data_IF_789480505151
#
_entry.id   IF_789480505151
#
_cell.length_a   1.000
_cell.length_b   1.000
_cell.length_c   1.000
_cell.angle_alpha   90.00
_cell.angle_beta   90.00
_cell.angle_gamma   90.00
#
_symmetry.space_group_name_H-M   'P 1'
#
loop_
_entity.id
_entity.type
_entity.pdbx_description
1 polymer ?
#
# COMPACT_ATOMS: atom_id res chain seq x y z
N UNK A 1 31.78 -37.64 -24.36
CA UNK A 1 31.84 -37.52 -23.03
C UNK A 1 30.79 -35.58 -23.00
N UNK A 2 29.17 -35.73 -23.07
CA UNK A 2 28.29 -34.76 -23.58
C UNK A 2 27.71 -34.25 -21.73
N UNK A 3 28.13 -32.87 -21.37
CA UNK A 3 27.97 -32.66 -20.20
C UNK A 3 26.25 -32.62 -20.27
N UNK A 4 25.60 -32.66 -18.85
CA UNK A 4 24.35 -32.15 -18.90
C UNK A 4 24.39 -30.40 -18.19
N UNK A 5 24.10 -30.01 -19.08
CA UNK A 5 23.25 -28.46 -18.17
C UNK A 5 22.05 -28.76 -17.40
N UNK A 6 22.27 -28.43 -16.17
CA UNK A 6 21.38 -28.65 -15.43
C UNK A 6 20.46 -26.72 -15.46
N UNK A 7 19.51 -27.13 -15.94
CA UNK A 7 18.35 -25.93 -16.35
C UNK A 7 17.89 -25.79 -14.47
N UNK A 8 18.38 -24.42 -14.60
CA UNK A 8 17.90 -24.22 -12.90
C UNK A 8 16.36 -23.58 -13.19
N UNK A 9 15.36 -24.45 -12.04
CA UNK A 9 14.00 -24.08 -12.49
C UNK A 9 13.59 -23.18 -10.99
N UNK A 10 13.68 -21.71 -12.22
CA UNK A 10 13.45 -20.83 -10.87
C UNK A 10 12.12 -20.54 -10.80
N UNK A 11 11.55 -21.00 -9.51
CA UNK A 11 10.18 -21.22 -8.93
C UNK A 11 9.85 -19.79 -8.78
N UNK A 12 9.34 -18.96 -9.41
CA UNK A 12 8.66 -17.80 -9.34
C UNK A 12 7.56 -18.13 -7.91
N UNK A 13 8.21 -18.04 -6.87
CA UNK A 13 6.83 -18.14 -5.74
C UNK A 13 6.26 -16.94 -6.29
N UNK A 14 4.97 -16.97 -7.13
CA UNK A 14 3.63 -16.57 -6.37
C UNK A 14 2.93 -16.66 -5.67
N UNK A 15 3.21 -16.45 -4.09
CA UNK A 15 2.70 -16.80 -3.08
C UNK A 15 1.70 -15.52 -3.67
N UNK A 16 0.46 -15.95 -3.17
CA UNK A 16 -0.82 -15.08 -3.25
C UNK A 16 -0.81 -14.08 -2.37
N UNK A 17 -0.55 -13.44 -1.82
CA UNK A 17 -0.84 -12.27 -1.49
C UNK A 17 -2.49 -12.36 -0.41
N UNK A 18 -2.47 -12.88 0.41
CA UNK A 18 -4.13 -12.77 1.10
C UNK A 18 -4.41 -11.09 0.94
N UNK A 19 -5.32 -11.07 0.01
CA UNK A 19 -5.13 -9.77 -0.21
C UNK A 19 -6.46 -9.06 1.27
N UNK A 20 -6.23 -8.24 1.69
CA UNK A 20 -7.07 -7.50 2.63
C UNK A 20 -8.25 -6.77 2.27
N UNK A 21 -8.84 -6.41 3.32
CA UNK A 21 -9.67 -5.32 3.02
C UNK A 21 -9.75 -4.32 4.89
N UNK A 22 -9.30 -2.80 4.18
CA UNK A 22 -8.43 -1.67 4.63
C UNK A 22 -9.92 -0.97 5.32
N UNK A 23 -10.36 -1.00 6.43
CA UNK A 23 -11.36 -0.06 7.06
C UNK A 23 -12.09 0.54 6.10
N UNK A 24 -13.03 -0.54 5.63
CA UNK A 24 -13.95 0.02 4.27
C UNK A 24 -13.65 1.26 3.40
N UNK A 25 -12.71 1.31 3.39
CA UNK A 25 -11.67 2.59 2.46
C UNK A 25 -11.22 2.03 1.22
N UNK A 26 -10.70 0.47 1.52
CA UNK A 26 -10.03 -0.12 0.51
C UNK A 26 -10.29 -1.56 0.54
N UNK A 27 -10.29 -2.41 -0.75
CA UNK A 27 -10.54 -3.98 -0.72
C UNK A 27 -9.38 -4.31 -1.67
N UNK A 28 -9.42 -5.60 -1.39
CA UNK A 28 -8.40 -6.21 -2.11
C UNK A 28 -7.16 -5.81 -2.42
N UNK A 29 -6.48 -5.39 -0.86
CA UNK A 29 -5.07 -4.59 -0.74
C UNK A 29 -4.63 -5.57 -0.44
N UNK A 30 -3.37 -5.25 -0.65
CA UNK A 30 -1.76 -5.82 -0.72
C UNK A 30 -0.83 -5.03 -0.49
N UNK A 31 -0.13 -5.57 0.86
CA UNK A 31 1.38 -4.88 1.47
C UNK A 31 2.75 -5.20 0.28
N UNK A 32 3.19 -4.10 -0.13
CA UNK A 32 4.09 -4.12 -0.85
C UNK A 32 5.71 -3.64 -0.05
N UNK A 33 6.36 -4.60 0.02
CA UNK A 33 7.59 -4.34 0.29
C UNK A 33 8.11 -5.54 1.41
N UNK A 34 9.22 -6.09 0.71
CA UNK A 34 9.65 -7.35 1.98
C UNK A 34 10.69 -7.03 3.01
N UNK A 35 10.35 -8.32 3.50
CA UNK A 35 11.86 -7.98 4.66
C UNK A 35 13.14 -8.54 4.05
N UNK A 36 14.38 -7.77 4.20
CA UNK A 36 14.28 -6.69 5.42
C UNK A 36 14.24 -5.47 4.99
N UNK A 37 14.78 -5.46 3.65
CA UNK A 37 14.57 -3.96 2.81
C UNK A 37 13.28 -3.95 1.83
N UNK A 38 12.17 -2.99 2.77
CA UNK A 38 11.26 -3.09 1.85
C UNK A 38 10.90 -2.00 0.92
N UNK A 39 11.61 -0.99 0.72
CA UNK A 39 12.14 -0.09 -0.19
C UNK A 39 11.24 1.43 0.19
N UNK A 40 11.33 2.45 -0.74
CA UNK A 40 11.32 3.35 -0.50
C UNK A 40 10.27 3.78 -1.67
N UNK A 41 9.28 4.76 -1.42
CA UNK A 41 8.52 5.88 -2.39
C UNK A 41 8.60 7.39 -2.20
N UNK A 42 8.74 7.94 -3.29
CA UNK A 42 8.68 9.66 -2.95
C UNK A 42 7.05 10.03 -3.66
N UNK A 43 6.00 8.52 -3.74
CA UNK A 43 4.67 8.78 -4.08
C UNK A 43 3.75 9.35 -2.74
N UNK A 44 2.73 9.90 -2.94
CA UNK A 44 1.93 10.44 -1.49
C UNK A 44 0.47 8.74 -1.53
N UNK A 45 0.00 9.39 -0.55
CA UNK A 45 -1.54 8.21 -0.21
C UNK A 45 -2.55 8.47 -0.98
N UNK A 46 -3.22 7.70 -1.50
CA UNK A 46 -4.31 8.20 -2.78
C UNK A 46 -3.79 8.25 -4.59
N UNK A 47 -2.54 8.55 -4.30
CA UNK A 47 -1.92 7.69 -5.90
C UNK A 47 -2.77 6.56 -6.49
N UNK A 48 -2.69 6.88 -7.85
CA UNK A 48 -2.94 5.69 -8.36
C UNK A 48 -2.55 5.11 -9.24
N UNK A 49 -1.79 3.91 -9.36
CA UNK A 49 -0.66 3.43 -9.98
C UNK A 49 -1.06 1.50 -10.89
N UNK A 50 -1.24 1.88 -12.09
CA UNK A 50 -1.38 0.35 -12.75
C UNK A 50 -3.08 -0.24 -11.93
N UNK A 51 -3.75 0.71 -12.17
CA UNK A 51 -5.43 0.88 -11.48
C UNK A 51 -5.08 -0.04 -9.99
N UNK A 52 -4.61 0.56 -9.10
CA UNK A 52 -4.48 -0.01 -7.85
C UNK A 52 -3.86 1.71 -6.86
N UNK A 53 -4.19 1.59 -5.84
CA UNK A 53 -4.27 2.71 -5.06
C UNK A 53 -3.69 2.42 -3.43
N UNK A 54 -2.39 3.31 -3.66
CA UNK A 54 -2.18 3.33 -2.35
C UNK A 54 -2.59 4.20 -0.86
N UNK A 55 -3.07 3.75 -0.05
CA UNK A 55 -4.08 3.84 0.58
C UNK A 55 -3.38 4.00 2.20
N UNK A 56 -2.23 3.85 2.21
CA UNK A 56 -1.22 3.97 3.80
C UNK A 56 -0.09 2.78 3.59
N UNK A 57 0.83 3.69 4.65
CA UNK A 57 2.10 3.00 4.67
C UNK A 57 2.42 3.06 6.10
N UNK A 58 3.74 2.63 6.40
CA UNK A 58 4.90 2.27 7.36
C UNK A 58 5.50 3.08 7.59
N UNK A 59 5.75 4.37 6.66
CA UNK A 59 6.92 5.25 6.96
C UNK A 59 6.70 6.37 8.11
N UNK A 60 5.57 6.51 8.60
CA UNK A 60 4.94 7.48 9.47
C UNK A 60 4.56 7.04 10.89
N UNK A 61 4.37 5.95 10.77
CA UNK A 61 3.51 5.00 11.77
C UNK A 61 4.12 3.39 11.82
N UNK A 62 3.99 3.12 13.06
CA UNK A 62 4.75 1.60 13.23
C UNK A 62 3.27 0.82 12.95
N UNK A 63 3.28 -0.40 12.08
CA UNK A 63 2.25 -1.44 12.11
C UNK A 63 1.30 -1.58 12.89
N UNK A 64 2.32 -1.66 14.31
CA UNK A 64 0.96 -2.26 15.31
C UNK A 64 0.07 -1.12 15.69
N UNK A 65 0.85 0.33 15.48
CA UNK A 65 -0.30 1.71 15.94
C UNK A 65 -1.11 1.58 14.74
N UNK A 66 -0.93 1.52 13.47
CA UNK A 66 -2.25 1.35 12.50
C UNK A 66 -3.42 0.28 12.86
N UNK A 67 -2.43 -0.68 13.72
CA UNK A 67 -3.98 -1.87 14.11
C UNK A 67 -4.44 -2.19 14.94
N UNK A 68 -4.76 -0.66 16.14
CA UNK A 68 -5.00 -0.73 17.32
C UNK A 68 -6.97 -0.58 17.10
N UNK A 69 -6.94 0.43 15.93
CA UNK A 69 -8.11 0.32 15.38
C UNK A 69 -8.89 -0.29 14.76
N UNK A 70 -8.81 -1.60 14.25
CA UNK A 70 -9.73 -2.69 13.68
C UNK A 70 -9.43 -2.31 12.18
N UNK A 71 -8.33 -2.31 11.73
CA UNK A 71 -7.59 -2.11 10.09
C UNK A 71 -8.71 -3.55 8.89
N UNK A 72 -9.30 -4.13 9.74
CA UNK A 72 -9.71 -5.32 8.92
C UNK A 72 -8.59 -6.80 8.86
N UNK A 73 -8.44 -7.21 8.29
CA UNK A 73 -7.81 -8.67 8.02
C UNK A 73 -6.01 -8.26 7.56
N UNK A 74 -5.87 -7.29 7.39
CA UNK A 74 -4.91 -6.25 6.77
C UNK A 74 -3.54 -6.18 7.88
N UNK A 75 -4.17 -6.07 9.10
CA UNK A 75 -2.94 -6.78 10.10
C UNK A 75 -2.27 -7.92 9.91
N UNK A 76 -2.93 -8.82 10.12
CA UNK A 76 -2.06 -10.87 9.88
C UNK A 76 -1.80 -10.72 8.40
N UNK A 77 -2.15 -9.60 7.60
CA UNK A 77 -1.18 -9.97 6.26
C UNK A 77 -0.11 -8.78 6.60
N UNK A 78 -0.02 -8.16 6.78
CA UNK A 78 1.38 -7.71 6.98
C UNK A 78 2.57 -8.29 7.50
N UNK A 79 2.65 -9.55 8.22
CA UNK A 79 3.82 -10.04 8.53
C UNK A 79 4.54 -9.18 8.83
N UNK A 80 6.06 -9.64 8.42
CA UNK A 80 7.48 -9.05 9.63
C UNK A 80 7.60 -7.66 8.86
N UNK A 81 7.82 -7.06 10.06
CA UNK A 81 8.48 -5.39 10.34
C UNK A 81 9.55 -5.12 9.43
N UNK A 82 10.10 -4.37 8.87
CA UNK A 82 11.02 -3.93 8.32
C UNK A 82 12.25 -3.31 9.07
N UNK A 83 13.40 -3.49 8.24
CA UNK A 83 14.73 -3.60 8.82
C UNK A 83 15.21 -2.07 8.53
N UNK A 84 15.06 -1.85 7.53
CA UNK A 84 15.15 -0.78 6.90
C UNK A 84 13.99 -0.33 5.73
N UNK A 85 13.49 0.76 5.40
CA UNK A 85 12.86 1.14 4.36
C UNK A 85 10.94 0.91 5.28
N UNK A 86 9.91 0.65 4.42
CA UNK A 86 8.89 0.41 4.74
C UNK A 86 8.09 -0.14 4.05
N UNK A 87 6.63 -0.48 4.34
CA UNK A 87 5.70 -1.19 2.95
C UNK A 87 4.70 -0.15 2.61
N UNK A 88 3.93 -0.51 1.92
CA UNK A 88 2.57 0.55 1.22
C UNK A 88 1.89 -0.38 0.73
N UNK A 89 0.62 -0.21 1.49
CA UNK A 89 -0.60 -0.92 0.91
C UNK A 89 -1.31 -0.46 0.05
N UNK A 90 -1.28 -1.15 -0.87
CA UNK A 90 -2.03 -0.76 -2.54
C UNK A 90 -3.44 -2.07 -2.44
N UNK A 91 -4.63 -1.25 -2.73
CA UNK A 91 -5.73 -1.50 -3.54
C UNK A 91 -6.20 -1.45 -3.93
N UNK A 92 -6.82 -2.66 -5.18
CA UNK A 92 -7.68 -2.20 -5.90
C UNK A 92 -8.86 -1.49 -6.02
N UNK A 93 -9.59 -1.83 -5.05
CA UNK A 93 -10.71 -0.93 -5.23
C UNK A 93 -10.91 0.31 -3.64
N UNK A 94 -10.34 2.02 -4.06
CA UNK A 94 -10.85 2.31 -2.97
C UNK A 94 -12.18 3.67 -3.34
N UNK A 95 -12.36 3.92 -1.75
CA UNK A 95 -13.52 4.36 -1.91
C UNK A 95 -13.16 5.99 -0.78
N UNK A 96 -12.00 6.18 -0.56
CA UNK A 96 -11.97 7.58 0.16
C UNK A 96 -11.73 8.44 -0.57
N UNK A 97 -11.83 9.73 -0.84
CA UNK A 97 -11.72 11.01 -1.30
C UNK A 97 -11.08 10.85 -2.43
N UNK A 98 -10.91 11.49 -3.80
CA UNK A 98 -9.45 11.04 -4.86
C UNK A 98 -8.86 11.95 -4.07
N UNK A 99 -7.22 12.18 -4.08
CA UNK A 99 -6.27 13.18 -3.57
C UNK A 99 -7.04 14.58 -4.79
N UNK A 100 -7.59 14.28 -5.69
CA UNK A 100 -7.96 15.29 -6.67
C UNK A 100 -9.62 16.15 -5.87
N UNK A 101 -10.35 15.32 -5.11
CA UNK A 101 -11.45 15.80 -4.58
C UNK A 101 -11.12 16.53 -3.20
N UNK A 102 -10.16 15.70 -2.48
CA UNK A 102 -9.96 16.55 -1.54
C UNK A 102 -9.22 18.19 -1.59
N UNK A 103 -8.48 18.19 -2.87
CA UNK A 103 -7.75 19.41 -3.11
C UNK A 103 -9.16 20.22 -3.94
N UNK A 104 -9.88 19.78 -4.38
CA UNK A 104 -11.24 20.70 -4.78
C UNK A 104 -11.99 20.73 -3.51
N UNK A 105 -12.20 20.18 -2.34
CA UNK A 105 -12.82 20.88 -1.16
C UNK A 105 -11.78 21.62 -0.41
N UNK A 106 -10.93 21.71 -0.39
CA UNK A 106 -9.84 22.57 -0.01
C UNK A 106 -10.05 23.90 -0.67
N UNK A 107 -9.78 23.82 -2.35
CA UNK A 107 -10.31 24.62 -2.86
C UNK A 107 -11.44 25.45 -3.14
N UNK A 108 -12.45 24.76 -2.43
CA UNK A 108 -13.83 25.17 -2.77
C UNK A 108 -14.22 25.77 -1.24
N UNK A 109 -13.73 25.31 -0.21
CA UNK A 109 -13.76 25.73 1.39
C UNK A 109 -12.81 27.10 1.89
N UNK A 110 -11.40 26.79 0.87
CA UNK A 110 -10.63 28.47 1.09
C UNK A 110 -10.99 29.66 0.31
N UNK A 111 -11.22 28.92 -1.09
CA UNK A 111 -11.35 30.42 -1.87
C UNK A 111 -12.64 31.48 -1.94
N UNK A 112 -13.36 31.21 -1.28
CA UNK A 112 -14.76 31.96 -0.43
C UNK A 112 -14.68 32.84 0.48
N UNK A 113 -12.92 32.65 1.34
CA UNK A 113 -12.56 33.21 2.98
C UNK A 113 -11.10 34.23 1.93
N UNK A 114 -10.86 33.85 0.28
CA UNK A 114 -9.87 34.58 0.54
C UNK A 114 -10.41 35.84 -0.82
N UNK A 115 -11.12 35.43 -1.38
CA UNK A 115 -12.23 36.37 -2.18
C UNK A 115 -13.18 37.58 -1.59
N UNK A 116 -13.20 38.97 -1.53
CA UNK A 116 -13.81 39.68 -1.31
C UNK A 116 -15.01 40.10 -1.94
#
# INVERSE_FOLDING_TARGET
MKLYTLAATTLLLLTPSLACDFLDIGRDCTWEGSWPLCGTTDDHIGIRIDGRTMVEWTRDKDWKDLCKNGKGDCCSDYGHSCVSGYKRLWCKHYTGPDPVDVADDVLNRVLPAVLP
#
